data_IF_130215745437
#
_entry.id   IF_130215745437
#
_cell.length_a   1.000
_cell.length_b   1.000
_cell.length_c   1.000
_cell.angle_alpha   90.00
_cell.angle_beta   90.00
_cell.angle_gamma   90.00
#
_symmetry.space_group_name_H-M   'P 1'
#
loop_
_entity.id
_entity.type
_entity.pdbx_description
1 polymer ?
#
# COMPACT_ATOMS: atom_id res chain seq x y z
N UNK A 1 3.62 -7.43 -14.63
CA UNK A 1 3.31 -6.94 -13.36
C UNK A 1 2.31 -6.38 -13.47
N UNK A 2 1.80 -5.27 -13.41
CA UNK A 2 1.03 -4.16 -12.97
C UNK A 2 -0.53 -4.47 -13.73
N UNK A 3 -0.29 -4.89 -14.83
CA UNK A 3 -1.43 -5.26 -15.94
C UNK A 3 -2.27 -6.66 -15.22
N UNK A 4 -1.84 -7.81 -14.66
CA UNK A 4 -1.84 -8.86 -14.14
C UNK A 4 -2.49 -8.78 -12.81
N UNK A 5 -2.26 -7.86 -12.25
CA UNK A 5 -2.99 -7.35 -10.45
C UNK A 5 -4.00 -6.62 -10.73
N UNK A 6 -3.92 -5.78 -11.87
CA UNK A 6 -5.00 -5.35 -12.42
C UNK A 6 -6.79 -6.11 -12.78
N UNK A 7 -6.13 -7.05 -13.71
CA UNK A 7 -6.87 -7.73 -14.27
C UNK A 7 -7.29 -8.77 -13.37
N UNK A 8 -6.76 -9.43 -12.60
CA UNK A 8 -7.11 -10.46 -11.09
C UNK A 8 -7.94 -9.45 -10.10
N UNK A 9 -8.17 -8.28 -10.65
CA UNK A 9 -9.52 -7.66 -9.32
C UNK A 9 -8.87 -6.32 -8.46
N UNK A 10 -7.60 -6.64 -8.77
CA UNK A 10 -6.50 -5.52 -7.35
C UNK A 10 -7.49 -4.21 -7.73
N UNK A 11 -7.35 -3.09 -6.67
CA UNK A 11 -7.52 -1.92 -6.43
C UNK A 11 -6.27 -1.65 -6.31
N UNK A 12 -5.75 -0.86 -7.54
CA UNK A 12 -4.18 -0.09 -7.06
C UNK A 12 -4.13 1.54 -6.63
N UNK A 13 -3.25 1.68 -5.68
CA UNK A 13 -3.26 3.10 -5.04
C UNK A 13 -1.73 3.47 -5.08
N UNK A 14 -1.66 4.47 -6.15
CA UNK A 14 -0.23 4.52 -6.47
C UNK A 14 0.06 5.60 -5.26
N UNK A 15 1.63 5.49 -4.79
CA UNK A 15 2.11 6.40 -3.94
C UNK A 15 2.82 7.00 -5.10
N UNK A 16 4.16 8.01 -4.16
CA UNK A 16 5.71 8.60 -4.45
C UNK A 16 5.88 7.17 -4.35
N UNK A 17 6.57 6.67 -3.09
CA UNK A 17 7.58 5.67 -3.14
C UNK A 17 6.97 4.01 -3.21
N UNK A 18 6.07 4.10 -3.20
CA UNK A 18 5.52 2.48 -2.75
C UNK A 18 3.71 2.60 -3.55
N UNK A 19 3.83 1.41 -4.14
CA UNK A 19 2.24 0.99 -4.80
C UNK A 19 1.68 0.06 -4.37
N UNK A 20 0.27 0.35 -3.62
CA UNK A 20 -0.36 -0.95 -3.17
C UNK A 20 -1.58 -1.41 -4.20
N UNK A 21 -1.97 -2.49 -3.98
CA UNK A 21 -2.51 -3.28 -4.24
C UNK A 21 -3.36 -3.90 -3.34
N UNK A 22 -4.63 -3.53 -3.25
CA UNK A 22 -5.42 -4.62 -2.72
C UNK A 22 -6.68 -4.85 -3.12
N UNK A 23 -7.36 -6.04 -3.00
CA UNK A 23 -8.09 -6.88 -3.44
C UNK A 23 -8.63 -7.35 -2.23
N UNK A 24 -10.13 -7.16 -2.34
CA UNK A 24 -11.12 -7.69 -1.28
C UNK A 24 -11.69 -8.70 -1.02
N UNK A 25 -11.58 -9.70 -2.32
CA UNK A 25 -11.56 -11.34 -2.34
C UNK A 25 -10.83 -11.88 -1.63
N UNK A 26 -9.50 -11.33 -1.44
CA UNK A 26 -8.97 -11.99 -0.71
C UNK A 26 -7.80 -11.85 0.60
N UNK A 27 -9.18 -10.41 1.25
CA UNK A 27 -8.88 -10.23 2.56
C UNK A 27 -9.54 -10.91 3.21
N UNK A 28 -8.65 -11.70 4.28
CA UNK A 28 -9.32 -11.97 5.39
C UNK A 28 -9.12 -11.58 6.62
N UNK A 29 -9.54 -10.26 6.48
CA UNK A 29 -9.83 -9.40 7.67
C UNK A 29 -9.17 -9.44 8.99
N UNK A 30 -8.06 -10.16 9.48
CA UNK A 30 -7.17 -10.10 10.20
C UNK A 30 -7.05 -8.75 11.04
N UNK A 31 -7.17 -7.41 10.40
CA UNK A 31 -6.66 -6.70 10.85
C UNK A 31 -5.06 -6.00 11.29
N UNK A 32 -4.49 -7.30 10.67
CA UNK A 32 -2.97 -7.06 10.75
C UNK A 32 -2.89 -5.72 9.97
N UNK A 33 -3.26 -5.49 8.57
CA UNK A 33 -2.66 -4.62 8.20
C UNK A 33 -3.12 -2.83 8.77
N UNK A 34 -4.15 -2.90 9.32
CA UNK A 34 -4.20 -1.81 10.07
C UNK A 34 -3.52 -1.35 11.36
N UNK A 35 -3.32 -2.93 12.34
CA UNK A 35 -2.76 -2.68 13.41
C UNK A 35 -0.54 -2.52 12.97
N UNK A 36 -0.36 -2.72 11.59
CA UNK A 36 1.19 -2.72 11.52
C UNK A 36 1.45 -1.29 10.61
N UNK A 37 0.61 -0.68 10.25
CA UNK A 37 0.36 0.28 9.47
C UNK A 37 -0.63 0.95 9.62
N UNK A 38 -0.79 1.50 10.60
CA UNK A 38 -1.97 2.66 10.91
C UNK A 38 -1.68 3.78 9.95
N UNK A 39 -0.63 4.30 9.54
CA UNK A 39 -0.75 5.32 8.62
C UNK A 39 -1.23 5.27 7.67
N UNK A 40 -0.82 4.26 6.89
CA UNK A 40 -0.79 3.68 5.93
C UNK A 40 -2.37 3.19 5.90
N UNK A 41 -2.84 2.69 6.46
CA UNK A 41 -4.16 1.69 6.65
C UNK A 41 -5.42 2.45 7.82
N UNK A 42 -6.06 4.17 7.15
CA UNK A 42 -6.70 4.59 7.66
C UNK A 42 -7.60 4.96 7.77
N UNK A 43 -8.74 3.50 8.51
CA UNK A 43 -10.04 3.74 8.32
C UNK A 43 -11.34 4.94 8.73
N UNK A 44 -10.17 6.66 9.52
CA UNK A 44 -11.03 7.40 9.51
C UNK A 44 -11.51 7.88 8.11
N UNK A 45 -10.74 7.98 7.08
CA UNK A 45 -10.68 9.02 5.75
C UNK A 45 -10.83 7.78 4.78
N UNK A 46 -11.45 8.84 3.43
CA UNK A 46 -11.63 8.48 2.07
C UNK A 46 -10.38 9.18 1.03
N UNK A 47 -9.49 8.21 0.64
CA UNK A 47 -9.14 7.11 0.74
C UNK A 47 -8.82 6.49 2.10
N UNK A 48 -8.60 5.39 2.41
CA UNK A 48 -8.78 4.73 3.72
C UNK A 48 -6.87 4.03 3.09
N UNK A 49 -6.58 3.32 2.23
CA UNK A 49 -4.65 3.60 1.61
C UNK A 49 -4.79 4.66 1.52
N UNK A 50 -3.25 4.76 1.61
CA UNK A 50 -2.52 5.88 1.69
C UNK A 50 -0.78 5.52 1.50
N UNK A 51 -0.82 5.08 0.47
CA UNK A 51 0.70 5.27 0.07
C UNK A 51 1.82 5.68 0.35
N UNK A 52 1.46 6.85 0.57
CA UNK A 52 2.54 8.69 0.82
C UNK A 52 2.61 8.30 2.19
N UNK A 53 1.95 8.06 3.14
CA UNK A 53 2.18 7.85 4.82
C UNK A 53 2.63 6.53 4.82
N UNK A 54 3.23 5.96 4.30
CA UNK A 54 3.91 4.52 4.39
C UNK A 54 5.47 5.02 4.79
N UNK A 55 5.75 4.77 6.31
CA UNK A 55 6.92 5.40 6.62
C UNK A 55 8.03 3.80 6.96
N UNK A 56 8.91 3.11 6.24
CA UNK A 56 9.52 2.27 6.67
C UNK A 56 10.65 2.42 7.79
N UNK A 57 10.44 1.16 8.79
CA UNK A 57 11.42 1.05 9.44
C UNK A 57 12.69 1.81 9.20
N UNK A 58 13.76 2.28 10.30
CA UNK A 58 15.23 2.37 9.97
C UNK A 58 16.00 1.63 8.76
N UNK A 59 15.96 0.16 9.46
CA UNK A 59 16.55 -0.65 8.85
C UNK A 59 16.21 -0.85 7.36
N UNK A 60 15.22 -0.51 6.81
CA UNK A 60 14.51 -0.59 5.54
C UNK A 60 14.74 0.43 4.66
N UNK A 61 14.70 1.99 5.42
CA UNK A 61 14.71 3.42 4.86
C UNK A 61 16.01 3.68 3.87
N UNK A 62 17.14 2.85 4.60
CA UNK A 62 18.35 2.48 3.61
C UNK A 62 18.33 1.74 2.23
N UNK A 63 17.25 1.29 1.95
CA UNK A 63 17.27 0.16 0.79
C UNK A 63 15.70 0.76 -0.24
N UNK A 64 15.56 1.67 0.24
CA UNK A 64 14.15 2.36 -0.75
C UNK A 64 14.92 3.37 -1.92
N UNK A 65 14.82 2.88 -3.26
CA UNK A 65 14.94 3.50 -4.43
C UNK A 65 14.20 4.48 -4.63
N UNK A 66 14.82 5.80 -4.44
CA UNK A 66 13.75 6.98 -4.81
C UNK A 66 12.92 6.06 -6.41
N UNK A 67 11.87 6.07 -6.69
CA UNK A 67 10.79 5.60 -7.48
C UNK A 67 10.82 7.30 -8.78
N UNK A 68 11.61 6.77 -9.76
CA UNK A 68 11.45 7.56 -10.61
C UNK A 68 9.72 7.35 -11.55
N UNK A 69 8.91 8.21 -11.33
CA UNK A 69 7.85 8.57 -11.86
C UNK A 69 8.18 8.59 -13.29
N UNK A 70 7.26 8.04 -14.06
CA UNK A 70 7.39 7.83 -15.67
C UNK A 70 7.42 9.80 -15.94
#
# INVERSE_FOLDING_TARGET
MDKELLDAGFRAYRGEKIDVYFNTEICQHSGNCVRGSAKLFNLKRKPWIVPDEWMPPRSCASSIPARAAP
#
